data_IF_688694588931
#
_entry.id   IF_688694588931
#
_cell.length_a   1.000
_cell.length_b   1.000
_cell.length_c   1.000
_cell.angle_alpha   90.00
_cell.angle_beta   90.00
_cell.angle_gamma   90.00
#
_symmetry.space_group_name_H-M   'P 1'
#
loop_
_entity.id
_entity.type
_entity.pdbx_description
1 polymer ?
#
# COMPACT_ATOMS: atom_id res chain seq x y z
N UNK A 1 15.32 -18.95 3.28
CA UNK A 1 15.82 -17.36 4.23
C UNK A 1 15.32 -16.67 3.18
N UNK A 2 14.38 -15.08 4.16
CA UNK A 2 14.16 -14.19 3.50
C UNK A 2 16.00 -13.97 3.14
N UNK A 3 16.30 -13.30 2.17
CA UNK A 3 17.32 -12.76 2.21
C UNK A 3 17.15 -10.89 2.13
N UNK A 4 17.66 -10.42 3.37
CA UNK A 4 17.65 -8.50 3.03
C UNK A 4 18.11 -8.70 1.97
N UNK A 5 17.85 -7.32 0.81
CA UNK A 5 18.52 -6.68 0.15
C UNK A 5 20.01 -6.49 0.40
N UNK A 6 20.39 -5.83 1.91
CA UNK A 6 21.55 -5.65 2.19
C UNK A 6 22.23 -6.44 3.18
N UNK A 7 21.55 -8.05 3.19
CA UNK A 7 22.35 -8.92 3.75
C UNK A 7 23.83 -9.43 3.94
N UNK A 8 24.32 -9.01 4.54
CA UNK A 8 26.10 -9.44 4.77
C UNK A 8 26.14 -10.56 5.02
N UNK A 9 25.57 -11.47 5.45
CA UNK A 9 25.25 -12.98 6.24
C UNK A 9 25.68 -12.64 7.64
N UNK A 10 25.15 -11.41 8.54
CA UNK A 10 24.95 -11.44 9.44
C UNK A 10 23.56 -11.09 9.95
N UNK A 11 22.82 -11.75 10.91
CA UNK A 11 21.65 -11.42 11.60
C UNK A 11 21.94 -10.42 12.51
N UNK A 12 21.03 -9.00 12.31
CA UNK A 12 21.11 -8.38 12.80
C UNK A 12 20.52 -8.54 14.39
N UNK A 13 21.29 -7.92 15.47
CA UNK A 13 20.91 -7.92 16.90
C UNK A 13 19.39 -7.55 16.71
N UNK A 14 18.46 -8.09 17.32
CA UNK A 14 17.15 -8.29 17.69
C UNK A 14 16.66 -6.49 18.14
N UNK A 15 17.47 -6.17 18.69
CA UNK A 15 16.92 -4.56 18.97
C UNK A 15 17.66 -3.49 18.67
N UNK A 16 18.57 -3.72 17.77
CA UNK A 16 18.93 -2.71 16.12
C UNK A 16 17.12 -3.41 15.35
N UNK A 17 17.11 -4.23 14.83
CA UNK A 17 16.12 -4.81 14.05
C UNK A 17 14.67 -4.14 14.85
N UNK A 18 14.37 -4.10 16.31
CA UNK A 18 13.38 -3.26 16.49
C UNK A 18 13.43 -1.98 16.48
N UNK A 19 14.45 -1.29 16.78
CA UNK A 19 14.51 -0.16 16.61
C UNK A 19 14.54 0.42 15.27
N UNK A 20 14.97 -0.15 14.60
CA UNK A 20 14.71 0.36 12.88
C UNK A 20 13.72 -0.04 12.24
N UNK A 21 13.28 -1.06 12.57
CA UNK A 21 12.03 -1.69 11.48
C UNK A 21 10.47 -1.01 12.54
N UNK A 22 10.80 -0.61 14.06
CA UNK A 22 9.75 -0.34 14.80
C UNK A 22 8.10 -1.31 14.21
N UNK A 23 7.20 -0.65 14.14
CA UNK A 23 5.98 -0.89 13.60
C UNK A 23 5.52 -0.88 12.20
N UNK A 24 6.68 -0.57 11.52
CA UNK A 24 6.93 -0.01 9.86
C UNK A 24 5.76 -1.36 9.69
N UNK A 25 6.11 -2.88 9.77
CA UNK A 25 5.60 -3.78 9.09
C UNK A 25 3.89 -4.16 9.19
N UNK A 26 3.44 -3.36 10.43
CA UNK A 26 2.06 -3.21 10.44
C UNK A 26 1.56 -2.31 9.81
N UNK A 27 2.34 -0.89 9.87
CA UNK A 27 1.71 0.21 8.99
C UNK A 27 1.90 0.01 7.79
N UNK A 28 2.75 -0.43 6.77
CA UNK A 28 3.19 -1.06 5.49
C UNK A 28 2.24 -1.90 4.98
N UNK A 29 0.98 -2.56 5.81
CA UNK A 29 0.15 -3.07 5.34
C UNK A 29 -0.96 -2.16 4.59
N UNK A 30 -1.31 -0.73 5.33
CA UNK A 30 -2.39 0.01 4.52
C UNK A 30 -1.63 0.49 3.62
N UNK A 31 -0.23 0.41 2.94
CA UNK A 31 0.42 0.46 1.50
C UNK A 31 0.06 -0.47 0.74
N UNK A 32 -0.02 -1.87 1.09
CA UNK A 32 -0.13 -2.95 -0.04
C UNK A 32 -0.45 -2.95 -1.09
N UNK A 33 -2.10 -2.44 -0.81
CA UNK A 33 -2.66 -2.14 -2.45
C UNK A 33 -2.10 -1.31 -3.32
N UNK A 34 -1.70 0.10 -2.90
CA UNK A 34 -1.23 0.92 -3.67
C UNK A 34 0.82 0.60 -4.08
N UNK A 35 1.33 -0.08 -3.68
CA UNK A 35 2.52 -0.67 -3.92
C UNK A 35 2.28 -1.46 -4.91
N UNK A 36 1.25 -2.14 -5.50
CA UNK A 36 0.84 -3.45 -6.25
C UNK A 36 0.43 -2.57 -7.29
N UNK A 37 -0.43 -1.43 -7.35
CA UNK A 37 -0.49 -0.43 -8.15
C UNK A 37 -0.04 0.18 -8.76
N UNK A 38 1.15 0.50 -8.17
CA UNK A 38 2.34 1.40 -8.53
C UNK A 38 3.32 0.30 -9.57
N UNK A 39 3.46 -0.47 -8.86
CA UNK A 39 4.28 -1.72 -9.23
C UNK A 39 3.56 -2.14 -10.71
N UNK A 40 2.38 -2.22 -10.94
CA UNK A 40 1.84 -2.77 -11.99
C UNK A 40 1.86 -1.51 -13.20
N UNK A 41 1.97 -0.34 -12.77
CA UNK A 41 2.47 1.21 -13.63
C UNK A 41 3.91 1.20 -14.31
N UNK A 42 4.77 0.64 -12.59
CA UNK A 42 6.02 0.70 -13.23
C UNK A 42 6.76 -0.92 -14.30
N UNK A 43 6.25 -1.44 -13.99
CA UNK A 43 6.34 -2.76 -15.13
C UNK A 43 6.24 -2.74 -16.34
N UNK A 44 4.94 -1.99 -16.44
CA UNK A 44 4.11 -1.12 -18.09
C UNK A 44 5.54 -0.26 -18.39
N UNK A 45 6.27 0.42 -17.92
CA UNK A 45 7.05 1.41 -17.74
C UNK A 45 8.28 0.96 -18.88
N UNK A 46 8.79 -0.30 -17.93
CA UNK A 46 9.97 -1.34 -18.00
C UNK A 46 9.91 -2.31 -18.87
N UNK A 47 8.96 -2.35 -19.81
CA UNK A 47 8.38 -3.16 -21.47
C UNK A 47 8.90 -2.02 -22.30
N UNK A 48 8.45 -0.54 -22.33
CA UNK A 48 8.03 0.24 -23.24
C UNK A 48 9.78 0.77 -23.30
N UNK A 49 10.55 0.56 -22.28
CA UNK A 49 12.30 1.20 -22.21
C UNK A 49 13.33 -0.28 -22.41
N UNK A 50 12.12 -1.54 -22.72
CA UNK A 50 13.04 -2.42 -23.07
C UNK A 50 14.48 -3.17 -22.16
N UNK A 51 13.72 -3.00 -21.31
CA UNK A 51 14.28 -3.96 -19.50
C UNK A 51 13.10 -5.32 -19.67
N UNK A 52 12.35 -5.24 -19.87
CA UNK A 52 11.41 -6.36 -19.51
C UNK A 52 11.05 -6.44 -21.59
N UNK A 53 10.91 -7.97 -21.55
CA UNK A 53 10.03 -8.40 -22.47
C UNK A 53 8.48 -8.49 -22.38
N UNK A 54 7.91 -8.73 -23.27
CA UNK A 54 6.53 -8.68 -23.49
C UNK A 54 6.11 -9.84 -22.67
N UNK A 55 6.55 -10.96 -22.99
CA UNK A 55 6.35 -12.06 -21.86
C UNK A 55 6.37 -11.99 -20.18
N UNK A 56 7.78 -11.62 -19.98
CA UNK A 56 7.88 -11.32 -18.18
C UNK A 56 7.31 -10.07 -18.20
N UNK A 57 6.76 -9.28 -18.93
CA UNK A 57 5.90 -8.25 -18.42
C UNK A 57 4.08 -8.98 -18.11
N UNK A 58 3.64 -9.70 -18.75
CA UNK A 58 2.72 -10.90 -18.73
C UNK A 58 2.62 -11.57 -17.61
N UNK A 59 3.98 -12.14 -17.46
CA UNK A 59 4.15 -13.09 -15.71
C UNK A 59 4.45 -12.76 -14.94
N UNK A 60 4.42 -11.04 -14.86
CA UNK A 60 4.89 -10.04 -13.56
C UNK A 60 3.46 -9.05 -13.35
N UNK A 61 2.53 -9.03 -14.41
CA UNK A 61 1.03 -8.30 -14.44
C UNK A 61 0.35 -9.88 -13.81
N UNK A 62 0.33 -11.04 -14.06
CA UNK A 62 -0.49 -12.19 -13.47
C UNK A 62 -0.25 -12.31 -11.89
N UNK A 63 1.41 -12.20 -11.63
CA UNK A 63 1.82 -12.51 -10.10
C UNK A 63 1.37 -11.27 -9.45
N UNK A 64 1.66 -9.77 -9.76
CA UNK A 64 1.31 -8.46 -9.12
C UNK A 64 -0.65 -8.58 -8.86
N UNK A 65 -1.48 -8.84 -9.62
CA UNK A 65 -2.47 -9.40 -9.66
C UNK A 65 -3.56 -10.18 -8.57
N UNK A 66 -2.45 -11.58 -8.59
CA UNK A 66 -2.65 -12.47 -7.68
C UNK A 66 -2.59 -11.78 -6.22
N UNK A 67 -0.99 -11.07 -6.24
CA UNK A 67 -1.03 -10.65 -4.74
C UNK A 67 -1.88 -9.56 -4.50
N UNK A 68 -2.47 -8.81 -5.28
CA UNK A 68 -3.71 -7.70 -5.20
C UNK A 68 -4.90 -8.57 -5.15
N UNK A 69 -5.54 -9.51 -4.97
CA UNK A 69 -6.23 -10.44 -4.92
C UNK A 69 -5.97 -11.14 -3.73
N UNK A 70 -5.28 -11.34 -3.09
CA UNK A 70 -4.74 -11.93 -1.84
C UNK A 70 -4.88 -10.87 -0.85
N UNK A 71 -4.36 -9.40 -0.82
CA UNK A 71 -4.07 -8.05 -0.07
C UNK A 71 -5.92 -8.00 -0.08
N UNK A 72 -6.79 -8.28 -0.90
CA UNK A 72 -8.52 -8.16 -1.24
C UNK A 72 -8.79 -8.79 -0.01
N UNK A 73 -8.53 -9.86 0.37
CA UNK A 73 -9.18 -11.24 0.55
C UNK A 73 -8.30 -11.43 1.98
N UNK A 74 -7.21 -10.41 2.83
CA UNK A 74 -6.70 -10.30 3.80
C UNK A 74 -5.62 -11.34 4.41
N UNK A 75 -5.09 -12.31 3.19
CA UNK A 75 -4.38 -13.04 3.38
C UNK A 75 -2.98 -13.27 2.90
N UNK A 76 -2.47 -11.54 2.66
CA UNK A 76 -1.50 -10.77 2.50
C UNK A 76 -0.85 -10.15 3.52
N UNK A 77 0.61 -10.67 4.15
CA UNK A 77 1.02 -10.80 5.37
C UNK A 77 2.86 -10.68 5.25
N UNK A 78 3.37 -9.44 5.71
CA UNK A 78 4.69 -9.34 5.80
C UNK A 78 5.30 -10.29 6.95
N UNK A 79 6.12 -11.38 5.75
CA UNK A 79 6.83 -12.27 6.23
C UNK A 79 7.98 -11.80 7.73
N UNK A 80 8.14 -12.32 8.96
CA UNK A 80 9.09 -11.82 9.63
C UNK A 80 10.34 -12.41 9.03
N UNK A 81 11.26 -11.22 9.09
CA UNK A 81 13.10 -10.98 8.46
C UNK A 81 12.50 -10.16 6.85
N UNK A 82 11.34 -9.64 6.50
CA UNK A 82 11.37 -9.01 5.41
C UNK A 82 10.91 -7.59 6.33
N UNK A 83 11.50 -6.32 5.48
CA UNK A 83 11.39 -5.42 5.78
C UNK A 83 10.19 -4.35 6.12
N UNK A 84 9.30 -4.32 5.10
CA UNK A 84 8.36 -3.50 4.51
C UNK A 84 7.88 -4.28 3.07
N UNK A 85 7.09 -3.99 3.24
CA UNK A 85 5.90 -4.23 1.82
C UNK A 85 6.32 -4.15 0.73
N UNK A 86 7.51 -3.58 0.12
CA UNK A 86 8.15 -3.90 -0.80
C UNK A 86 8.57 -4.85 -1.66
N UNK A 87 9.63 -5.58 -0.45
CA UNK A 87 10.52 -6.48 0.05
C UNK A 87 9.31 -7.41 0.05
N UNK A 88 8.31 -7.30 0.82
CA UNK A 88 7.23 -8.46 0.39
C UNK A 88 7.02 -8.80 -0.72
N UNK A 89 6.26 -7.95 -1.59
CA UNK A 89 6.07 -8.12 -2.96
C UNK A 89 6.94 -8.79 -4.17
N UNK A 90 8.36 -8.34 -4.34
CA UNK A 90 9.55 -8.91 -4.33
C UNK A 90 9.72 -9.81 -4.36
N UNK A 91 9.49 -10.45 -2.91
CA UNK A 91 10.00 -11.79 -2.92
C UNK A 91 8.94 -13.02 -2.94
N UNK A 92 7.76 -12.41 -3.15
CA UNK A 92 6.78 -12.91 -2.91
C UNK A 92 6.68 -13.40 -5.03
N UNK A 93 7.02 -12.31 -5.98
CA UNK A 93 7.37 -12.67 -7.19
C UNK A 93 8.57 -13.02 -7.62
N UNK A 94 9.36 -12.97 -6.63
CA UNK A 94 10.85 -13.88 -7.04
C UNK A 94 10.60 -15.14 -6.89
N UNK A 95 9.88 -15.52 -5.83
CA UNK A 95 9.14 -17.12 -5.26
C UNK A 95 8.60 -17.84 -6.40
N UNK A 96 7.91 -16.62 -6.87
CA UNK A 96 6.78 -17.12 -8.18
C UNK A 96 7.46 -17.65 -9.29
N UNK A 97 8.53 -16.19 -9.96
CA UNK A 97 8.93 -15.94 -11.47
C UNK A 97 9.87 -16.46 -11.56
N UNK A 98 11.10 -16.38 -10.73
CA UNK A 98 12.36 -16.66 -10.15
C UNK A 98 13.14 -15.16 -10.74
N UNK A 99 13.98 -15.34 -11.67
CA UNK A 99 14.68 -13.75 -11.75
C UNK A 99 13.99 -12.86 -12.70
N UNK A 100 12.99 -13.15 -13.01
CA UNK A 100 11.42 -12.40 -13.49
C UNK A 100 11.24 -11.09 -12.52
N UNK A 101 10.93 -11.87 -11.46
CA UNK A 101 10.25 -11.41 -10.18
C UNK A 101 11.30 -10.41 -9.78
N UNK A 102 12.40 -10.04 -9.89
CA UNK A 102 13.58 -9.43 -9.43
C UNK A 102 13.45 -7.93 -9.88
N UNK A 103 13.15 -8.36 -11.38
CA UNK A 103 13.52 -7.10 -12.43
C UNK A 103 12.43 -5.86 -12.05
N UNK A 104 11.11 -6.27 -11.25
CA UNK A 104 10.10 -5.10 -10.30
C UNK A 104 10.91 -4.12 -10.28
N UNK A 105 12.14 -4.34 -9.43
CA UNK A 105 12.72 -2.83 -8.47
C UNK A 105 13.61 -2.36 -9.57
N UNK A 106 13.74 -2.41 -10.43
CA UNK A 106 14.72 -2.04 -11.44
C UNK A 106 14.58 -0.72 -11.95
N UNK A 107 15.46 0.48 -12.44
CA UNK A 107 15.44 1.63 -12.24
C UNK A 107 14.67 2.80 -11.82
N UNK A 108 14.14 2.13 -10.08
CA UNK A 108 13.85 3.18 -8.94
C UNK A 108 14.48 2.70 -7.73
N UNK A 109 14.27 3.70 -7.03
CA UNK A 109 14.99 3.57 -6.05
C UNK A 109 13.57 3.35 -4.65
N UNK A 110 13.76 2.79 -3.76
CA UNK A 110 12.67 2.87 -2.34
C UNK A 110 11.87 3.55 -1.97
N UNK A 111 12.58 5.00 -2.48
CA UNK A 111 12.26 6.07 -2.29
C UNK A 111 10.89 6.70 -3.16
N UNK A 112 11.03 6.12 -4.18
CA UNK A 112 10.27 6.50 -5.41
C UNK A 112 8.82 5.71 -5.23
N UNK A 113 9.18 4.39 -5.02
CA UNK A 113 7.99 3.58 -4.35
C UNK A 113 7.41 3.69 -3.24
N UNK A 114 8.07 3.86 -1.87
CA UNK A 114 7.46 4.66 -0.86
C UNK A 114 6.75 5.87 -1.29
N UNK A 115 6.67 7.02 -1.88
CA UNK A 115 6.74 8.20 -2.16
C UNK A 115 5.32 8.10 -3.28
N UNK A 116 5.05 7.32 -4.11
CA UNK A 116 3.87 6.85 -4.49
C UNK A 116 2.94 6.54 -4.27
N UNK A 117 3.18 5.00 -3.68
CA UNK A 117 2.79 4.35 -2.40
C UNK A 117 1.72 5.77 -1.66
N UNK A 118 2.46 6.25 -0.83
CA UNK A 118 1.78 7.57 0.05
C UNK A 118 1.02 8.59 -0.95
N UNK A 119 1.19 8.85 -2.09
CA UNK A 119 0.40 9.92 -2.67
C UNK A 119 -1.06 8.70 -3.15
N UNK A 120 -0.99 8.06 -3.12
CA UNK A 120 -2.14 7.11 -3.96
C UNK A 120 -3.08 6.95 -2.53
N UNK A 121 -2.36 6.71 -1.50
CA UNK A 121 -2.83 6.11 0.02
C UNK A 121 -3.86 7.49 0.72
N UNK A 122 -2.86 8.88 0.56
CA UNK A 122 -3.75 9.99 0.94
C UNK A 122 -4.16 10.61 -0.05
N UNK A 123 -4.63 10.41 -1.71
CA UNK A 123 -5.79 11.13 -2.45
C UNK A 123 -7.03 9.83 -1.87
N UNK A 124 -6.77 8.79 -1.52
CA UNK A 124 -7.87 7.95 -1.63
C UNK A 124 -8.23 8.11 0.08
N UNK A 125 -7.81 8.48 0.85
CA UNK A 125 -8.05 8.98 2.38
C UNK A 125 -8.66 10.33 2.31
N UNK A 126 -7.93 11.46 1.70
CA UNK A 126 -9.05 12.70 1.32
C UNK A 126 -10.32 12.42 0.79
N UNK A 127 -10.42 11.68 -0.73
CA UNK A 127 -11.67 11.44 -0.91
C UNK A 127 -12.73 10.78 -0.10
N UNK A 128 -12.34 9.90 0.70
CA UNK A 128 -12.70 9.32 1.28
C UNK A 128 -13.72 10.43 2.55
N UNK A 129 -12.69 10.50 3.14
CA UNK A 129 -12.84 12.05 3.91
C UNK A 129 -13.82 13.31 3.73
N UNK A 130 -13.71 13.76 2.37
CA UNK A 130 -14.68 14.68 1.22
C UNK A 130 -15.65 14.32 1.35
N UNK A 131 -15.89 12.91 1.29
CA UNK A 131 -17.59 11.80 1.40
C UNK A 131 -18.33 12.29 2.33
N UNK A 132 -17.35 11.62 3.70
CA UNK A 132 -17.26 11.56 5.27
C UNK A 132 -17.98 13.03 5.77
N UNK A 133 -17.83 14.33 4.94
CA UNK A 133 -17.85 15.22 5.36
C UNK A 133 -19.26 15.42 4.73
N UNK A 134 -19.39 15.27 3.46
CA UNK A 134 -20.69 15.96 2.67
C UNK A 134 -21.79 14.77 3.00
N UNK A 135 -21.37 13.54 3.50
CA UNK A 135 -22.50 12.87 4.24
C UNK A 135 -23.24 13.74 5.71
N UNK A 136 -22.28 14.22 6.41
CA UNK A 136 -22.16 14.88 8.10
C UNK A 136 -23.55 15.99 7.65
N UNK A 137 -22.49 16.71 6.27
CA UNK A 137 -23.70 18.02 5.91
C UNK A 137 -25.07 17.66 5.50
N UNK A 138 -24.89 16.76 4.57
CA UNK A 138 -26.33 16.45 4.09
C UNK A 138 -27.63 15.98 5.00
N UNK A 139 -26.67 15.12 6.00
CA UNK A 139 -27.81 14.31 7.41
C UNK A 139 -28.23 15.93 8.17
N UNK A 140 -27.21 16.92 8.49
CA UNK A 140 -27.17 18.07 8.69
C UNK A 140 -28.36 18.95 8.80
N UNK A 141 -28.79 19.40 6.74
CA UNK A 141 -29.45 19.94 5.95
C UNK A 141 -30.92 18.90 6.25
N UNK A 142 -30.97 17.84 5.92
CA UNK A 142 -31.97 16.97 6.15
C UNK A 142 -33.00 17.06 7.62
N UNK A 143 -32.15 17.39 9.14
CA UNK A 143 -32.46 17.28 10.15
C UNK A 143 -33.40 18.83 10.42
N UNK A 144 -32.49 19.59 9.74
CA UNK A 144 -32.76 21.37 9.87
C UNK A 144 -33.88 21.13 9.12
N UNK A 145 -34.58 20.76 7.67
CA UNK A 145 -35.70 21.03 7.30
C UNK A 145 -36.19 19.69 8.38
N UNK A 146 -36.35 18.88 8.44
CA UNK A 146 -37.16 17.85 9.45
C UNK A 146 -37.70 18.65 10.61
N UNK A 147 -37.05 19.50 11.21
CA UNK A 147 -37.43 20.41 12.46
C UNK A 147 -37.34 22.00 12.25
N UNK A 148 -37.69 22.53 11.00
CA UNK A 148 -37.17 24.25 11.03
C UNK A 148 -38.23 24.99 12.04
N UNK A 149 -39.50 23.91 11.98
CA UNK A 149 -40.81 24.75 12.68
C UNK A 149 -40.59 24.06 14.13
N UNK A 150 -39.69 23.75 14.51
CA UNK A 150 -39.59 23.05 16.07
C UNK A 150 -38.88 23.89 17.19
N UNK A 151 -38.73 24.36 18.12
CA UNK A 151 -38.46 25.08 19.40
C UNK A 151 -37.07 24.24 19.69
N UNK A 152 -35.30 24.93 19.35
CA UNK A 152 -34.37 24.35 19.95
C UNK A 152 -34.06 24.69 21.27
N UNK A 153 -34.61 23.94 22.56
CA UNK A 153 -33.60 24.26 23.29
C UNK A 153 -33.01 24.15 23.73
N UNK A 154 -31.13 24.62 23.50
CA UNK A 154 -30.32 24.44 23.48
C UNK A 154 -29.38 25.30 24.52
N UNK A 155 -30.42 25.62 25.67
CA UNK A 155 -29.56 25.81 26.98
C UNK A 155 -30.25 26.05 27.85
N UNK A 156 -30.40 25.03 29.48
CA UNK A 156 -31.45 26.00 30.44
C UNK A 156 -30.38 27.00 30.85
N UNK A 157 -31.44 28.29 30.19
CA UNK A 157 -31.01 29.41 31.34
C UNK A 157 -31.26 29.41 32.26
N UNK A 158 -30.31 28.86 33.60
CA UNK A 158 -30.49 29.12 34.93
C UNK A 158 -29.90 30.47 35.48
#
# INVERSE_FOLDING_TARGET
>A
MATKLWDKGFEPDKMIEEYTVGNDRELDMRLARYDVQGSLAHIAMLETIGLLTAGELEKLTAGLKEIAAEIEAGRFEIEPGTEDVHSQVELMLTRRLGDAGKKIHSGRSRNDQVLVDLKLFLRDELRQTAEAVKTVFDRLQTLSEQYKDCLLYTSDAA
#
